data_IF_652135011692
#
_entry.id   IF_652135011692
#
_cell.length_a   1.000
_cell.length_b   1.000
_cell.length_c   1.000
_cell.angle_alpha   90.00
_cell.angle_beta   90.00
_cell.angle_gamma   90.00
#
_symmetry.space_group_name_H-M   'P 1'
#
loop_
_entity.id
_entity.type
_entity.pdbx_description
1 polymer ?
#
# COMPACT_ATOMS: atom_id res chain seq x y z
N UNK A 1 9.14 16.26 -18.76
CA UNK A 1 8.75 15.59 -17.65
C UNK A 1 7.22 15.28 -18.18
N UNK A 2 6.68 14.32 -18.64
CA UNK A 2 5.22 14.08 -18.82
C UNK A 2 4.20 13.61 -17.35
N UNK A 3 3.98 14.92 -17.10
CA UNK A 3 3.03 14.28 -15.93
C UNK A 3 2.02 13.41 -16.43
N UNK A 4 1.69 12.14 -15.55
CA UNK A 4 0.62 11.00 -15.93
C UNK A 4 -0.64 11.53 -15.09
N UNK A 5 -1.48 11.57 -16.14
CA UNK A 5 -2.82 11.91 -15.81
C UNK A 5 -3.20 10.93 -14.43
N UNK A 6 -3.42 12.09 -13.42
CA UNK A 6 -3.74 11.68 -12.52
C UNK A 6 -5.46 11.70 -12.70
N UNK A 7 -6.19 9.96 -12.63
CA UNK A 7 -6.74 10.00 -12.71
C UNK A 7 -8.42 10.79 -11.53
N UNK A 8 -8.36 12.23 -11.81
CA UNK A 8 -9.40 12.53 -11.35
C UNK A 8 -10.74 11.97 -11.24
N UNK A 9 -10.91 10.94 -10.42
CA UNK A 9 -12.71 10.53 -9.73
C UNK A 9 -13.35 11.94 -9.05
N UNK A 10 -13.94 12.38 -9.56
CA UNK A 10 -15.15 13.26 -8.81
C UNK A 10 -16.41 12.32 -8.44
N UNK A 11 -16.84 12.15 -7.41
CA UNK A 11 -18.06 11.43 -7.04
C UNK A 11 -19.24 12.07 -7.98
N UNK A 12 -19.72 10.89 -8.56
CA UNK A 12 -21.12 11.68 -9.29
C UNK A 12 -22.26 11.36 -7.81
N UNK A 13 -22.46 12.79 -7.63
CA UNK A 13 -23.42 12.85 -6.21
C UNK A 13 -22.39 12.84 -4.93
N UNK A 14 -23.65 12.77 -3.45
CA UNK A 14 -23.25 12.83 -2.35
C UNK A 14 -22.85 12.03 -1.65
N UNK A 15 -21.50 11.98 -1.02
CA UNK A 15 -20.42 10.57 -0.81
C UNK A 15 -21.45 10.29 0.96
N UNK A 16 -21.88 9.09 0.56
CA UNK A 16 -22.67 8.67 1.65
C UNK A 16 -21.88 9.21 2.82
N UNK A 17 -22.86 9.78 3.93
CA UNK A 17 -22.16 9.86 5.31
C UNK A 17 -21.89 8.41 6.13
N UNK A 18 -20.04 8.98 6.30
CA UNK A 18 -19.42 8.06 7.17
C UNK A 18 -20.26 7.15 8.22
N UNK A 19 -20.10 6.05 8.21
CA UNK A 19 -20.74 5.11 9.10
C UNK A 19 -19.94 4.38 9.63
N UNK A 20 -19.90 4.08 10.65
CA UNK A 20 -19.30 3.29 12.36
C UNK A 20 -19.87 1.50 11.69
N UNK A 21 -20.93 1.76 10.98
CA UNK A 21 -21.83 0.14 11.28
C UNK A 21 -21.37 -0.44 9.98
N UNK A 22 -21.03 -1.69 10.15
CA UNK A 22 -20.35 -2.86 9.40
C UNK A 22 -21.36 -3.54 8.59
N UNK A 23 -22.79 -3.38 9.05
CA UNK A 23 -23.60 -4.45 8.70
C UNK A 23 -23.68 -4.77 7.30
N UNK A 24 -23.80 -3.59 6.35
CA UNK A 24 -23.92 -3.20 5.16
C UNK A 24 -22.31 -4.30 4.67
N UNK A 25 -21.23 -4.02 4.99
CA UNK A 25 -19.85 -4.58 4.56
C UNK A 25 -20.27 -6.32 4.84
N UNK A 26 -20.96 -6.57 5.56
CA UNK A 26 -20.89 -7.81 6.07
C UNK A 26 -21.90 -8.38 5.55
N UNK A 27 -23.05 -7.81 4.90
CA UNK A 27 -24.14 -8.18 3.86
C UNK A 27 -23.55 -8.73 2.38
N UNK A 28 -22.65 -7.70 2.53
CA UNK A 28 -22.12 -8.01 0.81
C UNK A 28 -21.02 -9.03 0.80
N UNK A 29 -20.50 -8.78 1.81
CA UNK A 29 -19.16 -10.22 2.15
C UNK A 29 -19.63 -11.83 1.79
N UNK A 30 -21.40 -11.85 2.88
CA UNK A 30 -21.98 -12.97 2.73
C UNK A 30 -22.11 -13.28 1.93
N UNK A 31 -22.68 -12.61 0.53
CA UNK A 31 -23.35 -12.67 -0.39
C UNK A 31 -22.24 -13.11 -1.35
N UNK A 32 -21.32 -13.28 -1.31
CA UNK A 32 -20.25 -14.03 -2.06
C UNK A 32 -19.93 -12.89 -3.30
N UNK A 33 -19.02 -13.47 -4.29
CA UNK A 33 -18.62 -12.47 -5.25
C UNK A 33 -17.71 -11.06 -5.65
N UNK A 34 -17.38 -11.24 -4.12
CA UNK A 34 -16.52 -10.25 -3.60
C UNK A 34 -15.00 -10.27 -4.15
N UNK A 35 -14.22 -9.21 -4.36
CA UNK A 35 -12.78 -9.10 -4.94
C UNK A 35 -12.39 -8.16 -3.78
N UNK A 36 -10.86 -8.60 -3.30
CA UNK A 36 -10.43 -7.85 -1.72
C UNK A 36 -9.03 -6.70 -2.61
N UNK A 37 -9.11 -5.86 -3.25
CA UNK A 37 -7.88 -4.91 -3.17
C UNK A 37 -7.23 -4.53 -1.74
N UNK A 38 -6.59 -4.85 -1.61
CA UNK A 38 -5.45 -4.20 -0.55
C UNK A 38 -4.79 -3.55 -0.86
N UNK A 39 -3.86 -2.77 -0.14
CA UNK A 39 -2.52 -1.63 -0.69
C UNK A 39 -1.51 -2.10 0.76
N UNK A 40 -0.52 -1.53 0.68
CA UNK A 40 0.53 -1.52 2.04
C UNK A 40 -0.09 -0.99 3.70
N UNK A 41 -1.20 -0.75 3.66
CA UNK A 41 -1.79 -0.82 4.74
C UNK A 41 -2.40 -1.55 5.27
N UNK A 42 -2.58 -2.94 4.54
CA UNK A 42 -2.58 -4.26 4.95
C UNK A 42 -1.82 -4.68 6.14
N UNK A 43 -0.33 -4.41 5.81
CA UNK A 43 0.47 -4.94 6.49
C UNK A 43 1.45 -3.96 7.62
N UNK A 44 0.80 -3.18 8.09
CA UNK A 44 1.39 -2.06 9.10
C UNK A 44 1.53 -2.88 10.57
N UNK A 45 0.55 -3.67 11.19
CA UNK A 45 0.29 -4.43 11.87
C UNK A 45 1.30 -5.30 11.58
N UNK A 46 1.64 -6.30 10.21
CA UNK A 46 2.74 -6.49 10.33
C UNK A 46 4.43 -5.91 10.34
N UNK A 47 4.53 -4.87 10.96
CA UNK A 47 5.89 -4.14 10.48
C UNK A 47 6.57 -3.87 9.78
N UNK A 48 5.33 -3.54 8.68
CA UNK A 48 6.11 -3.49 7.10
C UNK A 48 5.00 -1.45 7.62
N UNK A 49 6.19 -0.81 6.86
CA UNK A 49 5.98 0.54 7.01
C UNK A 49 4.64 0.96 5.69
N UNK A 50 3.89 1.16 5.77
CA UNK A 50 3.08 2.04 4.40
C UNK A 50 3.93 3.38 4.26
N UNK A 51 3.36 4.13 3.06
CA UNK A 51 3.57 5.00 2.27
C UNK A 51 3.24 6.29 2.83
N UNK A 52 2.27 6.83 2.89
CA UNK A 52 1.13 7.50 3.67
C UNK A 52 0.65 7.58 4.72
N UNK A 53 0.54 6.59 5.65
CA UNK A 53 0.14 6.85 6.88
C UNK A 53 0.86 7.56 7.74
N UNK A 54 -0.09 8.10 8.95
CA UNK A 54 1.04 8.77 9.82
C UNK A 54 2.37 8.67 10.11
N UNK A 55 3.04 7.31 10.29
CA UNK A 55 4.00 7.06 10.47
C UNK A 55 4.54 6.29 8.78
N UNK A 56 4.08 6.82 7.87
CA UNK A 56 4.01 6.42 6.52
C UNK A 56 6.12 6.94 6.10
N UNK A 57 6.35 6.25 4.84
CA UNK A 57 7.44 6.57 4.32
C UNK A 57 8.19 7.70 3.90
N UNK A 58 7.01 8.16 3.14
CA UNK A 58 6.53 9.79 2.49
C UNK A 58 6.74 10.76 3.38
N UNK A 59 6.53 10.78 4.86
CA UNK A 59 6.45 11.99 5.84
C UNK A 59 8.03 11.97 6.54
N UNK A 60 8.70 10.73 6.39
CA UNK A 60 10.04 10.38 6.37
C UNK A 60 11.10 10.72 5.70
N UNK A 61 10.78 11.77 4.58
CA UNK A 61 11.35 11.98 3.32
C UNK A 61 11.60 10.80 2.67
N UNK A 62 11.24 9.81 2.63
CA UNK A 62 11.72 8.59 1.77
C UNK A 62 11.19 8.66 0.45
N UNK A 63 12.55 9.27 -0.33
CA UNK A 63 12.25 9.57 -2.43
C UNK A 63 12.06 8.06 -2.77
N UNK A 64 11.07 7.86 -3.55
CA UNK A 64 11.19 6.16 -4.26
C UNK A 64 12.20 6.95 -5.54
N UNK A 65 13.40 5.99 -5.55
CA UNK A 65 13.55 6.03 -6.82
C UNK A 65 13.09 5.58 -7.94
N UNK A 66 12.96 6.34 -9.33
CA UNK A 66 12.32 6.37 -10.41
C UNK A 66 13.15 5.22 -11.17
N UNK A 67 12.19 4.66 -12.25
CA UNK A 67 12.47 3.84 -12.92
C UNK A 67 13.30 3.98 -14.17
N UNK A 68 13.54 5.52 -14.09
CA UNK A 68 14.23 5.87 -15.06
C UNK A 68 15.80 6.28 -14.61
N UNK A 69 15.93 6.69 -13.33
CA UNK A 69 16.80 6.69 -12.55
C UNK A 69 17.49 5.91 -12.30
N UNK A 70 16.58 4.06 -11.85
CA UNK A 70 17.29 3.20 -11.74
C UNK A 70 17.93 2.46 -13.35
N UNK A 71 17.50 2.90 -14.59
CA UNK A 71 18.02 2.24 -15.76
C UNK A 71 19.24 3.10 -16.24
N UNK A 72 19.01 4.29 -16.02
CA UNK A 72 20.02 5.56 -16.39
C UNK A 72 21.51 5.62 -16.01
N UNK A 73 21.97 5.23 -14.58
CA UNK A 73 22.79 4.79 -14.05
C UNK A 73 22.94 3.27 -13.24
N UNK A 74 24.40 2.92 -13.38
CA UNK A 74 25.08 1.70 -12.53
C UNK A 74 24.86 2.36 -11.03
N UNK A 75 25.34 3.13 -10.63
CA UNK A 75 25.38 3.84 -9.20
C UNK A 75 24.26 3.96 -8.41
N UNK A 76 23.37 4.17 -9.28
CA UNK A 76 21.56 4.67 -8.87
C UNK A 76 21.10 3.14 -9.03
N UNK A 77 21.87 1.65 -9.48
CA UNK A 77 21.32 0.22 -9.51
C UNK A 77 21.84 -0.20 -8.24
N UNK A 78 23.55 0.45 -7.84
CA UNK A 78 24.25 -0.05 -6.95
C UNK A 78 23.53 0.19 -5.22
N UNK A 79 23.20 1.53 -5.62
CA UNK A 79 22.31 2.35 -4.38
C UNK A 79 20.75 1.63 -3.84
N UNK A 80 19.99 1.21 -5.04
CA UNK A 80 19.32 0.54 -5.46
C UNK A 80 19.49 -0.63 -4.23
N UNK A 81 20.22 -1.31 -4.58
CA UNK A 81 20.24 -2.78 -4.41
C UNK A 81 21.21 -3.22 -2.77
N UNK A 82 21.94 -1.87 -2.67
CA UNK A 82 22.26 -1.83 -0.81
C UNK A 82 21.36 -1.68 0.11
N UNK A 83 19.68 -0.98 -0.76
CA UNK A 83 19.41 -0.42 0.51
C UNK A 83 17.90 -1.56 0.83
N UNK A 84 17.55 -1.88 -0.65
CA UNK A 84 17.17 -3.20 -0.60
C UNK A 84 17.37 -4.17 0.31
N UNK A 85 18.92 -4.30 0.65
CA UNK A 85 19.44 -5.50 1.32
C UNK A 85 19.24 -5.33 2.58
N UNK A 86 19.02 -4.33 2.80
CA UNK A 86 19.10 -3.50 4.35
C UNK A 86 17.82 -3.62 4.82
N UNK A 87 16.70 -3.95 3.65
CA UNK A 87 15.30 -3.88 3.81
C UNK A 87 14.88 -5.75 4.08
N UNK A 88 15.76 -6.44 3.23
CA UNK A 88 15.32 -7.36 3.26
C UNK A 88 15.31 -8.42 4.59
N UNK A 89 15.44 -7.63 5.64
CA UNK A 89 15.78 -8.75 6.90
C UNK A 89 14.15 -8.62 7.74
N UNK A 90 13.83 -7.01 7.63
CA UNK A 90 12.65 -6.61 7.96
C UNK A 90 11.05 -7.26 7.15
N UNK A 91 11.30 -7.75 6.02
CA UNK A 91 10.61 -8.22 4.96
C UNK A 91 10.14 -9.80 5.30
N UNK A 92 11.45 -10.14 5.18
CA UNK A 92 11.97 -11.57 6.20
C UNK A 92 11.23 -11.68 7.01
N UNK A 93 11.15 -11.04 8.37
CA UNK A 93 10.77 -11.41 9.15
C UNK A 93 9.32 -11.59 9.94
N UNK A 94 8.52 -10.24 8.48
CA UNK A 94 7.29 -9.86 9.16
C UNK A 94 6.34 -11.66 8.96
N UNK A 95 5.04 -11.06 9.65
CA UNK A 95 4.19 -12.82 9.47
C UNK A 95 3.00 -11.90 9.16
N UNK A 96 1.73 -13.13 8.14
CA UNK A 96 0.31 -12.67 7.95
C UNK A 96 -0.23 -11.62 9.83
N UNK A 97 -0.66 -11.00 9.81
CA UNK A 97 -1.76 -9.91 10.40
C UNK A 97 -3.06 -10.74 10.31
N UNK A 98 -3.97 -10.63 11.29
CA UNK A 98 -5.27 -10.76 11.59
C UNK A 98 -5.97 -10.65 10.15
N UNK A 99 -5.94 -9.08 9.71
CA UNK A 99 -6.13 -8.77 8.53
C UNK A 99 -6.12 -9.71 6.87
N UNK A 100 -4.63 -10.07 7.16
CA UNK A 100 -4.58 -11.24 6.06
C UNK A 100 -5.14 -12.62 6.05
N UNK A 101 -4.98 -13.30 7.78
CA UNK A 101 -5.72 -14.22 8.11
C UNK A 101 -7.58 -14.22 7.44
N UNK A 102 -8.01 -12.78 7.64
CA UNK A 102 -9.24 -12.56 7.16
C UNK A 102 -9.75 -12.45 6.03
N UNK A 103 -8.64 -12.48 4.97
CA UNK A 103 -8.68 -12.18 3.56
C UNK A 103 -8.69 -13.82 2.99
N UNK A 104 -7.99 -14.76 3.38
CA UNK A 104 -7.34 -15.42 3.17
C UNK A 104 -8.46 -16.89 3.90
N UNK A 105 -9.23 -16.52 4.62
CA UNK A 105 -10.34 -17.52 5.38
C UNK A 105 -11.80 -17.68 3.78
#
# INVERSE_FOLDING_TARGET
MRTRPTLTWEPQGDLPPASTDLSAVVAAVRAGGVVVLSGAGLSTESGIPDYRGEHGAFRRNHVPMTYQEFIGSEDARRRYWARSQLGRRSMAGARPNTGHRAVAA
#
